data_IF_830094804150
#
_entry.id   IF_830094804150
#
_cell.length_a   1.000
_cell.length_b   1.000
_cell.length_c   1.000
_cell.angle_alpha   90.00
_cell.angle_beta   90.00
_cell.angle_gamma   90.00
#
_symmetry.space_group_name_H-M   'P 1'
#
loop_
_entity.id
_entity.type
_entity.pdbx_description
1 polymer ?
#
# COMPACT_ATOMS: atom_id res chain seq x y z
N UNK A 1 -2.58 -23.32 8.69
CA UNK A 1 -2.77 -22.21 7.68
C UNK A 1 -1.44 -21.61 7.08
N UNK A 2 -1.45 -21.79 5.91
CA UNK A 2 -0.66 -21.34 5.45
C UNK A 2 -0.17 -19.71 5.44
N UNK A 3 1.08 -19.31 5.77
CA UNK A 3 1.51 -18.20 5.74
C UNK A 3 1.53 -17.60 4.45
N UNK A 4 1.30 -16.87 3.82
CA UNK A 4 1.26 -15.88 2.46
C UNK A 4 2.49 -15.17 2.59
N UNK A 5 3.61 -14.70 2.12
CA UNK A 5 4.77 -14.49 1.96
C UNK A 5 4.25 -12.55 2.14
N UNK A 6 4.25 -11.84 2.24
CA UNK A 6 4.46 -10.82 2.12
C UNK A 6 4.41 -9.92 1.18
N UNK A 7 5.45 -10.57 0.41
CA UNK A 7 6.11 -10.21 -1.07
C UNK A 7 4.92 -10.19 -2.11
N UNK A 8 4.56 -11.61 -2.10
CA UNK A 8 3.24 -11.92 -3.13
C UNK A 8 2.33 -10.48 -3.00
N UNK A 9 1.71 -10.76 -1.40
CA UNK A 9 0.01 -10.12 -1.28
C UNK A 9 1.12 -8.69 -1.61
N UNK A 10 2.13 -8.00 -1.61
CA UNK A 10 2.23 -6.63 -2.12
C UNK A 10 2.31 -6.81 -3.82
N UNK A 11 3.02 -7.78 -4.76
CA UNK A 11 2.35 -8.06 -5.82
C UNK A 11 1.36 -8.10 -6.60
N UNK A 12 0.22 -8.58 -5.83
CA UNK A 12 -1.07 -8.29 -5.83
C UNK A 12 -1.73 -6.98 -5.49
N UNK A 13 -1.37 -6.58 -4.39
CA UNK A 13 -2.15 -5.07 -3.68
C UNK A 13 -1.47 -4.27 -4.51
N UNK A 14 -0.53 -4.19 -5.12
CA UNK A 14 -0.03 -2.69 -5.70
C UNK A 14 -0.37 -1.76 -6.37
N UNK A 15 -1.16 -2.60 -7.51
CA UNK A 15 -1.66 -1.84 -8.31
C UNK A 15 -3.42 -2.19 -8.48
N UNK A 16 -3.99 -2.89 -7.76
CA UNK A 16 -5.60 -3.28 -7.68
C UNK A 16 -5.79 -3.76 -5.85
N UNK A 17 -6.07 -2.52 -5.34
CA UNK A 17 -6.21 -2.26 -4.39
C UNK A 17 -7.62 -0.83 -4.29
N UNK A 18 -8.25 -1.63 -3.62
CA UNK A 18 -10.15 -0.54 -3.18
C UNK A 18 -9.28 1.13 -2.10
N UNK A 19 -8.22 0.70 -1.45
CA UNK A 19 -7.51 1.91 -0.94
C UNK A 19 -6.71 3.00 -1.80
N UNK A 20 -6.45 2.19 -2.89
CA UNK A 20 -5.76 2.85 -3.57
C UNK A 20 -6.17 4.14 -4.33
N UNK A 21 -5.13 5.48 -3.87
CA UNK A 21 -5.89 6.57 -4.61
C UNK A 21 -5.04 7.01 -5.40
N UNK A 22 -5.44 7.15 -6.80
CA UNK A 22 -3.80 7.66 -7.80
C UNK A 22 -4.33 9.61 -8.18
N UNK A 23 -3.60 10.28 -7.78
CA UNK A 23 -3.70 11.38 -8.09
C UNK A 23 -2.90 11.69 -8.78
N UNK A 24 -3.18 12.53 -10.46
CA UNK A 24 -2.60 13.59 -11.21
C UNK A 24 -2.06 14.61 -10.83
N UNK A 25 -1.04 15.31 -10.39
CA UNK A 25 -1.05 16.32 -10.56
C UNK A 25 -1.01 16.60 -11.53
N UNK A 26 -0.44 18.72 -11.78
CA UNK A 26 -1.10 19.29 -13.30
C UNK A 26 0.43 19.18 -13.80
N UNK A 27 1.43 17.60 -13.85
CA UNK A 27 2.42 17.74 -14.69
C UNK A 27 2.39 15.92 -14.64
N UNK A 28 3.62 15.21 -15.71
CA UNK A 28 3.85 14.08 -15.58
C UNK A 28 3.89 13.42 -14.34
N UNK A 29 4.19 14.00 -13.47
CA UNK A 29 3.54 13.32 -12.27
C UNK A 29 2.76 12.45 -11.45
N UNK A 30 2.79 11.25 -11.43
CA UNK A 30 1.90 10.18 -10.84
C UNK A 30 1.59 9.51 -9.66
N UNK A 31 1.51 10.49 -8.46
CA UNK A 31 1.60 10.06 -6.89
C UNK A 31 0.64 9.41 -6.82
N UNK A 32 1.28 8.62 -6.12
CA UNK A 32 0.42 6.91 -5.42
C UNK A 32 -0.03 7.00 -4.27
N UNK A 33 -1.47 7.46 -3.69
CA UNK A 33 -1.62 7.36 -2.17
C UNK A 33 -2.40 5.99 -1.97
N UNK A 34 -2.03 5.49 -0.79
CA UNK A 34 -3.08 4.64 -0.24
C UNK A 34 -3.86 4.86 0.92
N UNK A 35 -5.47 4.39 1.32
CA UNK A 35 -5.67 4.66 2.43
C UNK A 35 -6.22 3.80 3.38
N UNK A 36 -5.43 2.77 3.60
CA UNK A 36 -5.35 1.48 4.02
C UNK A 36 -4.73 1.83 5.55
N UNK A 37 -5.83 1.31 6.19
CA UNK A 37 -5.84 1.07 8.31
C UNK A 37 -4.50 0.57 8.18
N UNK A 38 -3.75 1.11 8.83
CA UNK A 38 -2.50 1.25 9.84
C UNK A 38 -1.34 1.38 8.48
N UNK A 39 -1.66 2.37 7.72
CA UNK A 39 -0.41 2.89 6.99
C UNK A 39 -0.37 4.25 7.56
N UNK A 40 0.77 4.78 8.31
CA UNK A 40 0.55 6.12 8.87
C UNK A 40 1.20 7.75 7.98
N UNK A 41 1.57 6.85 6.76
CA UNK A 41 1.73 7.80 5.62
C UNK A 41 1.13 7.72 4.49
N UNK A 42 0.04 7.27 4.43
CA UNK A 42 -1.15 7.06 3.10
C UNK A 42 0.05 6.90 1.51
N UNK A 43 1.11 6.64 2.04
CA UNK A 43 1.78 6.61 0.57
C UNK A 43 1.93 4.83 0.32
N UNK A 44 1.42 4.48 -1.35
CA UNK A 44 1.24 2.88 -1.51
C UNK A 44 3.00 2.87 -1.90
N UNK A 45 3.44 2.20 -1.04
CA UNK A 45 4.48 1.88 -1.21
C UNK A 45 4.40 0.59 -0.10
N UNK A 46 5.49 -0.67 0.24
CA UNK A 46 5.25 -1.90 0.37
C UNK A 46 6.06 -1.77 1.80
N UNK A 47 6.69 -0.71 2.36
CA UNK A 47 7.19 -0.63 3.78
C UNK A 47 6.44 -0.13 4.45
N UNK A 48 5.19 0.56 4.36
CA UNK A 48 4.33 1.24 4.87
C UNK A 48 2.90 0.59 4.66
N UNK A 49 2.83 -0.66 3.87
CA UNK A 49 1.33 -1.29 3.58
C UNK A 49 0.93 -2.03 5.06
N UNK A 50 0.39 -1.84 5.52
CA UNK A 50 -0.82 -2.64 6.33
C UNK A 50 -0.32 -3.97 5.98
N UNK A 51 -1.12 -4.01 5.29
CA UNK A 51 -1.94 -5.89 4.23
C UNK A 51 -0.45 -6.69 4.04
N UNK A 52 0.74 -5.79 3.30
CA UNK A 52 1.69 -6.67 3.04
C UNK A 52 2.93 -7.14 3.95
N UNK A 53 2.99 -6.01 4.83
CA UNK A 53 4.31 -5.89 5.99
C UNK A 53 3.82 -6.38 6.89
N UNK A 54 4.21 -7.30 7.46
CA UNK A 54 4.03 -8.13 8.97
C UNK A 54 4.42 -6.86 10.15
N UNK A 55 5.17 -6.20 10.22
CA UNK A 55 5.92 -5.03 10.96
C UNK A 55 5.38 -3.83 11.27
N UNK A 56 4.12 -3.72 10.55
CA UNK A 56 3.11 -2.52 10.84
C UNK A 56 2.83 -2.33 12.48
N UNK A 57 2.82 -0.56 12.46
CA UNK A 57 2.69 0.05 13.47
C UNK A 57 0.93 0.86 12.86
N UNK A 58 0.07 0.78 14.22
CA UNK A 58 -0.69 1.42 14.07
C UNK A 58 -1.47 2.29 15.26
N UNK A 59 -2.13 3.13 15.39
CA UNK A 59 -2.28 4.32 16.38
C UNK A 59 -3.98 4.29 16.57
#
# INVERSE_FOLDING_TARGET
MASVPGDLIWQIVKKNNSFLVKQFGNSTAKVQFSKEPNNLYNVNSFKHSGLANKKTVSI
#
